data_IF_234958456742
#
_entry.id   IF_234958456742
#
_cell.length_a   1.000
_cell.length_b   1.000
_cell.length_c   1.000
_cell.angle_alpha   90.00
_cell.angle_beta   90.00
_cell.angle_gamma   90.00
#
_symmetry.space_group_name_H-M   'P 1'
#
loop_
_entity.id
_entity.type
_entity.pdbx_description
1 polymer ?
#
# COMPACT_ATOMS: atom_id res chain seq x y z
N UNK A 1 -15.11 -29.08 17.22
CA UNK A 1 -13.56 -30.09 17.04
C UNK A 1 -13.07 -28.28 15.79
N UNK A 2 -12.32 -27.30 16.49
CA UNK A 2 -12.02 -26.72 15.67
C UNK A 2 -10.80 -26.37 15.04
N UNK A 3 -10.33 -26.23 13.80
CA UNK A 3 -9.54 -26.53 12.66
C UNK A 3 -8.50 -25.43 13.49
N UNK A 4 -7.18 -26.39 13.61
CA UNK A 4 -5.69 -25.52 13.62
C UNK A 4 -5.67 -24.68 12.37
N UNK A 5 -5.10 -23.09 13.26
CA UNK A 5 -4.92 -22.09 12.84
C UNK A 5 -3.85 -22.80 12.24
N UNK A 6 -3.52 -22.34 10.37
CA UNK A 6 -2.36 -22.57 9.23
C UNK A 6 -1.98 -21.40 9.83
N UNK A 7 -0.35 -21.80 11.05
CA UNK A 7 0.86 -20.79 10.95
C UNK A 7 1.32 -20.78 10.01
N UNK A 8 0.94 -19.64 9.16
CA UNK A 8 1.72 -18.97 7.74
C UNK A 8 2.80 -19.01 8.44
N UNK A 9 3.91 -19.04 7.67
CA UNK A 9 5.02 -18.64 7.97
C UNK A 9 5.63 -17.76 7.54
N UNK A 10 5.65 -16.51 8.39
CA UNK A 10 5.98 -15.10 7.86
C UNK A 10 6.92 -15.15 8.12
N UNK A 11 8.19 -15.00 7.25
CA UNK A 11 9.66 -14.78 7.20
C UNK A 11 9.38 -13.28 8.12
N UNK A 12 10.65 -13.17 8.35
CA UNK A 12 11.30 -12.42 9.97
C UNK A 12 11.24 -10.63 9.00
N UNK A 13 11.28 -10.77 7.42
CA UNK A 13 11.13 -9.04 6.87
C UNK A 13 9.32 -8.77 6.64
N UNK A 14 8.72 -9.64 6.17
CA UNK A 14 7.12 -9.62 6.24
C UNK A 14 7.15 -9.68 7.68
N UNK A 15 7.01 -10.09 8.99
CA UNK A 15 6.58 -9.83 10.03
C UNK A 15 7.05 -8.45 10.67
N UNK A 16 8.08 -8.14 10.79
CA UNK A 16 8.87 -6.62 10.87
C UNK A 16 7.97 -5.45 9.81
N UNK A 17 7.55 -5.51 8.49
CA UNK A 17 6.65 -4.52 7.62
C UNK A 17 4.85 -4.57 7.89
N UNK A 18 4.63 -5.63 8.68
CA UNK A 18 3.15 -6.06 8.91
C UNK A 18 2.71 -4.83 10.50
N UNK A 19 4.19 -5.26 11.31
CA UNK A 19 3.75 -4.48 12.82
C UNK A 19 4.10 -3.16 12.25
N UNK A 20 4.13 -2.57 11.38
CA UNK A 20 3.99 -0.92 11.02
C UNK A 20 3.11 -0.90 10.23
N UNK A 21 2.30 -1.51 9.59
CA UNK A 21 1.12 -1.16 8.57
C UNK A 21 0.07 -0.52 9.89
N UNK A 22 -0.51 0.03 8.68
CA UNK A 22 -1.99 0.60 9.69
C UNK A 22 -2.70 -0.51 10.07
N UNK A 23 -3.62 -0.19 11.22
CA UNK A 23 -5.09 -0.90 11.09
C UNK A 23 -5.66 -1.08 10.00
N UNK A 24 -6.92 -2.02 10.40
CA UNK A 24 -7.74 -1.91 9.37
C UNK A 24 -9.15 -0.86 10.48
N UNK A 25 -9.11 0.25 9.17
CA UNK A 25 -9.95 1.26 9.63
C UNK A 25 -9.20 2.87 10.57
N UNK A 26 -8.15 2.05 10.35
CA UNK A 26 -7.22 3.36 10.70
C UNK A 26 -6.94 4.41 10.00
N UNK A 27 -6.82 5.82 9.97
CA UNK A 27 -6.14 6.58 8.74
C UNK A 27 -5.24 6.16 8.04
N UNK A 28 -5.24 5.89 6.54
CA UNK A 28 -4.22 5.47 5.52
C UNK A 28 -2.84 6.71 6.30
N UNK A 29 -2.08 6.30 5.98
CA UNK A 29 -0.79 7.56 6.27
C UNK A 29 -0.79 8.20 4.79
N UNK A 30 -0.73 9.33 4.85
CA UNK A 30 -0.53 10.50 3.73
C UNK A 30 1.00 10.53 2.84
N UNK A 31 1.06 10.10 1.62
CA UNK A 31 2.05 9.86 0.78
C UNK A 31 1.84 10.87 -0.21
N UNK A 32 3.37 11.55 -0.83
CA UNK A 32 3.54 11.81 -1.95
C UNK A 32 3.74 11.07 -3.46
N UNK A 33 3.78 11.03 -4.34
CA UNK A 33 4.35 10.28 -5.21
C UNK A 33 3.99 10.63 -6.77
N UNK A 34 5.75 10.55 -7.26
CA UNK A 34 5.31 11.40 -8.80
C UNK A 34 4.66 10.43 -9.98
N UNK A 35 3.80 11.47 -10.24
CA UNK A 35 2.82 10.88 -11.13
C UNK A 35 3.96 10.49 -12.70
N UNK A 36 3.81 8.98 -13.11
CA UNK A 36 4.70 8.52 -14.71
C UNK A 36 3.59 9.41 -15.52
N UNK A 37 3.94 9.52 -16.70
CA UNK A 37 3.68 9.53 -18.25
C UNK A 37 3.44 8.30 -18.59
N UNK A 38 2.32 7.82 -19.43
CA UNK A 38 1.01 7.16 -20.04
C UNK A 38 2.28 6.12 -20.71
N UNK A 39 3.74 6.41 -21.23
CA UNK A 39 5.26 6.02 -21.55
C UNK A 39 5.97 5.65 -20.33
N UNK A 40 5.90 5.65 -18.77
CA UNK A 40 6.41 5.12 -18.20
C UNK A 40 7.78 5.99 -17.63
N UNK A 41 7.42 7.37 -18.00
CA UNK A 41 8.39 8.26 -18.43
C UNK A 41 8.14 9.42 -16.98
N UNK A 42 9.01 9.75 -16.04
CA UNK A 42 9.10 10.86 -15.27
C UNK A 42 8.55 12.46 -15.74
N UNK A 43 7.05 12.85 -14.51
CA UNK A 43 6.95 14.13 -15.23
C UNK A 43 7.00 15.02 -14.54
N UNK A 44 7.60 14.73 -12.96
CA UNK A 44 7.60 15.75 -12.11
C UNK A 44 6.51 16.00 -11.45
N UNK A 45 5.63 16.03 -11.95
CA UNK A 45 4.08 16.40 -11.04
C UNK A 45 3.95 15.48 -10.10
N UNK A 46 3.75 15.61 -8.86
CA UNK A 46 3.18 14.91 -7.35
C UNK A 46 1.59 14.92 -7.63
N UNK A 47 1.53 13.27 -7.03
CA UNK A 47 0.00 13.34 -6.50
C UNK A 47 0.10 13.30 -4.88
N UNK A 48 -0.75 13.75 -4.05
CA UNK A 48 -0.59 12.59 -2.43
C UNK A 48 -2.04 12.53 -2.33
N UNK A 49 -2.03 11.62 -1.85
CA UNK A 49 -3.09 10.74 -1.29
C UNK A 49 -4.61 11.22 -0.60
N UNK A 50 -4.31 12.99 0.07
CA UNK A 50 -5.12 13.24 1.00
C UNK A 50 -5.51 13.66 -0.24
N UNK A 51 -5.30 14.17 -1.75
CA UNK A 51 -6.25 14.69 -2.72
C UNK A 51 -7.05 13.83 -3.24
N UNK A 52 -7.38 13.00 -2.99
CA UNK A 52 -8.54 11.93 -3.25
C UNK A 52 -9.42 11.59 -2.09
N UNK A 53 -8.96 12.34 -0.50
CA UNK A 53 -10.24 12.24 -0.05
C UNK A 53 -12.04 12.35 -0.37
N UNK A 54 -13.01 12.01 0.75
CA UNK A 54 -13.94 12.01 0.31
C UNK A 54 -14.61 11.13 -0.87
N UNK A 55 -14.09 10.35 -1.10
CA UNK A 55 -14.23 9.51 -2.30
C UNK A 55 -13.40 8.03 -2.06
N UNK A 56 -14.16 6.57 -2.06
CA UNK A 56 -13.30 5.26 -1.87
C UNK A 56 -12.20 5.19 -3.32
N UNK A 57 -10.81 4.86 -2.23
CA UNK A 57 -9.76 4.91 -3.30
C UNK A 57 -9.43 3.20 -3.24
N UNK A 58 -8.48 2.25 -4.10
CA UNK A 58 -7.80 1.80 -3.91
C UNK A 58 -6.39 2.05 -4.33
N UNK A 59 -5.58 1.07 -3.49
CA UNK A 59 -3.85 1.38 -3.67
C UNK A 59 -3.50 0.09 -3.99
N UNK A 60 -3.03 -0.25 -5.27
CA UNK A 60 -2.55 -1.40 -5.83
C UNK A 60 -0.64 -1.21 -6.40
N UNK A 61 -0.24 -1.77 -5.74
CA UNK A 61 1.21 -2.07 -5.51
C UNK A 61 1.56 -3.16 -6.67
N UNK A 62 2.52 -2.69 -7.38
CA UNK A 62 2.96 -4.20 -8.36
C UNK A 62 4.48 -3.72 -9.01
N UNK A 63 4.99 -4.34 -9.99
CA UNK A 63 6.42 -4.22 -10.22
C UNK A 63 6.05 -4.68 -11.95
N UNK A 64 6.35 -3.81 -12.53
CA UNK A 64 6.46 -3.37 -14.51
C UNK A 64 7.59 -4.17 -14.49
N UNK A 65 7.97 -4.97 -15.07
CA UNK A 65 9.11 -5.61 -15.47
C UNK A 65 8.91 -6.28 -17.02
#
# INVERSE_FOLDING_TARGET
>A
MALPAQVEHVGPWQQAREERAPAVGALAPDFALERLSPIAGRTGRQARLSDHQGRPVALVFGSYT
#
